data_IF_424888066302
#
_entry.id   IF_424888066302
#
_cell.length_a   1.000
_cell.length_b   1.000
_cell.length_c   1.000
_cell.angle_alpha   90.00
_cell.angle_beta   90.00
_cell.angle_gamma   90.00
#
_symmetry.space_group_name_H-M   'P 1'
#
loop_
_entity.id
_entity.type
_entity.pdbx_description
1 polymer ?
#
# COMPACT_ATOMS: atom_id res chain seq x y z
N UNK A 1 -17.99 -6.44 -26.99
CA UNK A 1 -17.20 -5.71 -25.74
C UNK A 1 -16.18 -6.33 -24.53
N UNK A 2 -15.36 -6.69 -24.84
CA UNK A 2 -14.61 -7.43 -23.35
C UNK A 2 -14.53 -5.92 -22.54
N UNK A 3 -15.25 -6.82 -21.47
CA UNK A 3 -15.29 -5.93 -20.01
C UNK A 3 -13.71 -5.49 -19.55
N UNK A 4 -13.37 -4.25 -19.98
CA UNK A 4 -12.23 -4.01 -18.97
C UNK A 4 -11.89 -4.07 -17.82
N UNK A 5 -11.42 -4.94 -17.25
CA UNK A 5 -11.07 -6.09 -16.08
C UNK A 5 -10.59 -4.59 -15.05
N UNK A 6 -11.45 -4.38 -14.18
CA UNK A 6 -10.49 -3.15 -13.21
C UNK A 6 -9.26 -3.81 -12.34
N UNK A 7 -8.50 -2.45 -12.74
CA UNK A 7 -6.89 -2.50 -12.26
C UNK A 7 -7.42 -2.46 -10.62
N UNK A 8 -5.95 -2.94 -9.98
CA UNK A 8 -5.65 -2.89 -8.89
C UNK A 8 -4.69 -2.53 -8.29
N UNK A 9 -5.08 -1.29 -7.53
CA UNK A 9 -3.85 -0.77 -7.26
C UNK A 9 -3.42 -1.43 -5.70
N UNK A 10 -2.16 -1.14 -5.04
CA UNK A 10 -1.64 -1.47 -3.74
C UNK A 10 -0.73 -0.49 -3.65
N UNK A 11 -1.40 0.40 -2.16
CA UNK A 11 -0.82 1.12 -1.64
C UNK A 11 0.05 1.30 -0.23
N UNK A 12 0.67 1.24 -0.52
CA UNK A 12 1.68 1.40 1.36
C UNK A 12 1.00 3.06 2.07
N UNK A 13 1.08 3.12 3.46
CA UNK A 13 1.39 4.46 4.08
C UNK A 13 0.10 4.82 3.59
N UNK A 14 -1.49 3.85 2.93
CA UNK A 14 -2.22 4.50 2.90
C UNK A 14 -3.51 5.61 3.60
N UNK A 15 -3.18 5.21 5.15
CA UNK A 15 -3.44 6.33 6.22
C UNK A 15 -2.78 7.72 6.41
N UNK A 16 -1.47 8.15 5.48
CA UNK A 16 -1.04 9.01 5.14
C UNK A 16 -1.63 10.10 4.55
N UNK A 17 -1.39 11.10 4.31
CA UNK A 17 -2.22 12.49 3.79
C UNK A 17 -2.02 11.79 2.20
N UNK A 18 -0.79 11.59 1.41
CA UNK A 18 -0.61 11.62 -0.04
C UNK A 18 -1.53 10.46 -0.28
N UNK A 19 -1.20 9.03 0.34
CA UNK A 19 -1.91 7.53 0.52
C UNK A 19 -3.85 7.68 0.47
N UNK A 20 -4.19 8.61 1.37
CA UNK A 20 -5.39 8.72 1.03
C UNK A 20 -6.49 9.48 0.22
N UNK A 21 -5.68 10.68 -0.48
CA UNK A 21 -5.32 11.34 -1.51
C UNK A 21 -5.77 10.23 -2.74
N UNK A 22 -4.46 9.94 -2.67
CA UNK A 22 -4.58 8.76 -3.93
C UNK A 22 -5.51 7.73 -4.07
N UNK A 23 -5.96 7.15 -2.99
CA UNK A 23 -6.90 6.15 -2.68
C UNK A 23 -8.16 6.42 -3.38
N UNK A 24 -8.60 7.98 -2.93
CA UNK A 24 -9.76 8.48 -3.73
C UNK A 24 -10.05 8.73 -4.77
N UNK A 25 -8.62 9.42 -5.67
CA UNK A 25 -8.39 9.38 -7.28
C UNK A 25 -8.60 7.88 -7.64
N UNK A 26 -8.11 6.87 -7.13
CA UNK A 26 -8.03 5.58 -7.99
C UNK A 26 -9.60 5.01 -7.51
N UNK A 27 -9.76 5.20 -6.70
CA UNK A 27 -11.75 4.89 -7.00
C UNK A 27 -12.55 5.45 -7.72
N UNK A 28 -12.35 6.72 -8.12
CA UNK A 28 -13.31 7.75 -8.64
C UNK A 28 -12.52 7.04 -10.28
N UNK A 29 -11.33 6.61 -10.11
CA UNK A 29 -11.08 6.34 -11.69
C UNK A 29 -11.31 4.57 -11.94
N UNK A 30 -12.08 3.74 -10.93
CA UNK A 30 -12.92 2.39 -11.20
C UNK A 30 -11.83 1.64 -10.74
N UNK A 31 -10.63 1.56 -10.09
CA UNK A 31 -9.97 0.68 -9.54
C UNK A 31 -10.59 0.07 -7.93
N UNK A 32 -9.77 -1.05 -8.02
CA UNK A 32 -9.86 -1.89 -7.06
C UNK A 32 -8.36 -1.10 -5.75
N UNK A 33 -8.63 -0.64 -4.71
CA UNK A 33 -7.77 -0.26 -3.86
C UNK A 33 -7.35 -1.59 -2.51
N UNK A 34 -5.91 -1.33 -2.79
CA UNK A 34 -5.54 -2.50 -1.52
C UNK A 34 -4.82 -1.71 -0.65
N UNK A 35 -4.64 -0.91 0.80
CA UNK A 35 -4.52 -0.12 1.43
C UNK A 35 -3.80 -1.07 2.50
N UNK A 36 -2.23 -1.28 2.77
CA UNK A 36 -1.68 -1.63 3.83
C UNK A 36 -1.28 -0.34 5.13
N UNK A 37 -1.71 -0.97 6.14
CA UNK A 37 -1.72 0.00 6.75
C UNK A 37 -1.19 -1.20 8.53
N UNK A 38 -0.21 0.08 9.55
CA UNK A 38 0.38 -0.69 10.43
C UNK A 38 -0.15 -1.09 11.57
N UNK A 39 -0.06 -2.06 12.16
CA UNK A 39 -0.52 -2.50 13.30
C UNK A 39 -1.11 -1.50 14.67
N UNK A 40 -2.17 -0.80 14.72
CA UNK A 40 -1.65 0.39 16.32
C UNK A 40 -2.68 -0.12 17.05
N UNK A 41 -2.91 0.00 18.20
CA UNK A 41 -3.50 0.13 19.41
C UNK A 41 -4.77 1.53 19.50
N UNK A 42 -4.43 2.61 18.59
CA UNK A 42 -5.26 3.52 17.95
C UNK A 42 -6.18 3.88 17.08
N UNK A 43 -6.66 4.03 16.84
CA UNK A 43 -7.66 4.40 15.64
C UNK A 43 -6.81 5.36 14.61
N UNK A 44 -6.01 4.83 13.78
CA UNK A 44 -5.85 5.64 12.79
C UNK A 44 -6.14 5.91 11.05
N UNK A 45 -7.36 5.24 10.36
CA UNK A 45 -7.65 5.47 9.47
C UNK A 45 -9.02 6.59 9.35
N UNK A 46 -8.58 7.54 10.22
CA UNK A 46 -9.86 8.73 10.16
C UNK A 46 -9.49 9.57 8.94
N UNK A 47 -8.68 9.30 8.15
CA UNK A 47 -8.34 10.04 6.51
C UNK A 47 -8.95 9.48 5.25
N UNK A 48 -9.66 7.97 5.96
CA UNK A 48 -9.68 7.03 4.95
C UNK A 48 -11.09 6.51 5.24
N UNK A 49 -11.72 6.44 6.60
CA UNK A 49 -13.07 6.18 7.31
C UNK A 49 -14.41 6.41 6.51
N UNK A 50 -14.55 7.50 5.74
CA UNK A 50 -14.96 8.42 4.47
C UNK A 50 -15.03 7.48 3.04
N UNK A 51 -14.17 6.97 2.84
CA UNK A 51 -13.62 6.16 1.73
C UNK A 51 -14.58 4.28 2.48
N UNK A 52 -14.50 4.17 3.54
CA UNK A 52 -14.62 2.56 4.17
C UNK A 52 -16.28 2.44 3.61
N UNK A 53 -16.32 1.41 2.91
CA UNK A 53 -18.12 1.16 2.91
C UNK A 53 -18.49 -0.48 3.38
N UNK A 54 -19.12 -0.61 3.95
CA UNK A 54 -19.51 -1.48 4.62
C UNK A 54 -19.38 -3.55 3.83
N UNK A 55 -18.45 -3.65 4.12
CA UNK A 55 -18.05 -4.96 3.28
C UNK A 55 -19.69 -5.77 2.93
N UNK A 56 -20.63 -5.83 3.18
CA UNK A 56 -21.71 -6.40 2.95
C UNK A 56 -22.73 -5.94 2.07
N UNK A 57 -21.86 -4.56 1.39
CA UNK A 57 -22.17 -4.08 -0.08
C UNK A 57 -21.46 -4.35 -1.16
N UNK A 58 -22.71 -4.51 -2.38
CA UNK A 58 -22.09 -5.20 -3.56
C UNK A 58 -20.98 -4.92 -3.86
N UNK A 59 -20.98 -3.63 -3.88
CA UNK A 59 -19.42 -2.46 -4.42
C UNK A 59 -18.13 -2.66 -3.49
N UNK A 60 -17.52 -2.70 -3.01
CA UNK A 60 -16.60 -2.92 -2.12
C UNK A 60 -15.25 -2.99 -2.96
N UNK A 61 -14.73 -1.68 -3.05
CA UNK A 61 -13.11 -1.71 -3.96
C UNK A 61 -12.50 -1.55 -3.04
N UNK A 62 -12.44 -0.90 -1.84
CA UNK A 62 -11.07 -0.48 -0.68
C UNK A 62 -11.16 -1.96 -0.12
N UNK A 63 -10.02 -2.23 -0.08
CA UNK A 63 -9.54 -3.59 0.95
C UNK A 63 -8.06 -2.84 1.80
N UNK A 64 -8.34 -3.16 2.91
CA UNK A 64 -7.30 -3.07 4.18
C UNK A 64 -6.56 -3.97 4.48
N UNK A 65 -5.24 -4.24 4.43
CA UNK A 65 -4.06 -5.04 4.68
C UNK A 65 -3.12 -4.53 5.88
N UNK A 66 -3.53 -5.72 6.84
CA UNK A 66 -2.18 -5.58 7.82
C UNK A 66 -0.46 -5.56 7.85
N UNK A 67 0.36 -5.03 7.30
CA UNK A 67 1.53 -4.62 7.40
C UNK A 67 2.28 -3.89 7.70
N UNK A 68 3.43 -4.19 7.39
CA UNK A 68 4.82 -3.64 7.60
C UNK A 68 6.09 -3.45 6.74
N UNK A 69 6.92 -2.34 6.37
CA UNK A 69 7.40 -2.67 5.51
C UNK A 69 8.72 -2.54 6.05
N UNK A 70 9.60 -3.05 7.08
CA UNK A 70 10.16 -3.71 8.45
C UNK A 70 9.88 -5.49 8.04
N UNK A 71 8.80 -5.74 7.38
CA UNK A 71 8.53 -7.11 7.64
C UNK A 71 8.14 -7.76 5.89
N UNK A 72 9.12 -8.91 5.60
CA UNK A 72 9.28 -9.09 4.37
C UNK A 72 8.48 -10.23 4.03
N UNK A 73 8.22 -11.53 4.62
CA UNK A 73 7.09 -12.02 4.53
C UNK A 73 5.96 -11.90 4.34
N UNK A 74 5.62 -10.76 5.44
CA UNK A 74 4.16 -10.22 5.50
C UNK A 74 3.82 -9.38 4.14
N UNK A 75 5.00 -8.52 3.58
CA UNK A 75 5.11 -7.51 2.19
C UNK A 75 4.58 -9.11 0.94
N UNK A 76 5.22 -10.02 0.88
CA UNK A 76 5.31 -10.85 -0.16
C UNK A 76 3.95 -11.15 0.00
N UNK A 77 3.24 -12.05 1.15
CA UNK A 77 2.27 -12.32 1.17
C UNK A 77 1.20 -11.31 0.56
N UNK A 78 1.19 -10.29 1.44
CA UNK A 78 0.19 -9.15 0.72
C UNK A 78 0.48 -8.94 -0.98
N UNK A 79 1.26 -8.81 -1.57
CA UNK A 79 1.84 -8.72 -2.89
C UNK A 79 0.98 -10.10 -3.48
N UNK A 80 1.56 -11.31 -3.02
CA UNK A 80 0.67 -12.19 -3.57
C UNK A 80 -0.88 -12.37 -3.78
N UNK A 81 -1.48 -12.11 -2.33
CA UNK A 81 -3.10 -12.74 -2.33
C UNK A 81 -3.76 -11.05 -3.22
N UNK A 82 -2.97 -9.98 -3.28
CA UNK A 82 -3.58 -8.71 -3.80
C UNK A 82 -3.83 -8.97 -5.20
N UNK A 83 -2.18 -9.42 -5.74
CA UNK A 83 -2.01 -9.39 -7.19
C UNK A 83 -2.15 -8.40 -8.03
N UNK A 84 -1.47 -6.98 -7.36
CA UNK A 84 -1.44 -5.51 -7.90
C UNK A 84 -1.01 -5.62 -10.06
N UNK A 85 -1.93 -4.41 -10.01
CA UNK A 85 -1.24 -4.19 -11.57
C UNK A 85 -0.39 -3.13 -11.26
N UNK A 86 -0.25 -2.01 -10.27
CA UNK A 86 0.57 -0.94 -10.45
C UNK A 86 0.60 -0.98 -8.29
N UNK A 87 1.47 -0.77 -7.86
CA UNK A 87 2.68 -0.88 -6.40
C UNK A 87 2.93 0.42 -6.57
N UNK A 88 1.95 1.35 -5.52
CA UNK A 88 2.43 2.54 -5.06
C UNK A 88 2.78 2.68 -3.25
N UNK A 89 4.62 2.76 -3.50
CA UNK A 89 4.90 2.83 -2.31
C UNK A 89 4.97 4.28 -1.42
N UNK A 90 3.80 4.49 -0.70
CA UNK A 90 3.99 6.14 0.09
C UNK A 90 4.31 5.90 1.76
N UNK A 91 4.52 4.56 1.92
CA UNK A 91 5.19 4.11 3.34
C UNK A 91 6.73 5.03 3.88
N UNK A 92 6.96 5.78 4.60
CA UNK A 92 8.25 6.11 5.43
C UNK A 92 8.52 6.63 6.45
N UNK A 93 8.93 6.47 7.27
CA UNK A 93 9.79 7.41 8.62
C UNK A 93 9.72 9.10 7.66
N UNK A 94 8.67 9.81 7.57
CA UNK A 94 9.11 11.06 7.09
C UNK A 94 9.06 12.52 7.64
N UNK A 95 9.12 12.35 8.74
CA UNK A 95 9.29 13.44 9.45
C UNK A 95 11.38 13.31 10.05
N UNK A 96 12.36 14.28 9.12
CA UNK A 96 13.07 14.42 9.08
C UNK A 96 13.83 14.25 10.20
N UNK A 97 13.20 15.30 11.25
CA UNK A 97 13.84 15.37 12.36
C UNK A 97 14.31 14.02 13.05
N UNK A 98 13.24 13.52 13.31
CA UNK A 98 12.93 12.21 14.06
C UNK A 98 13.83 10.47 13.37
N UNK A 99 14.23 11.38 12.33
CA UNK A 99 15.05 9.85 11.07
C UNK A 99 16.76 10.21 11.73
N UNK A 100 17.13 11.54 12.36
CA UNK A 100 18.03 11.61 12.82
C UNK A 100 18.23 10.97 14.37
N UNK A 101 17.11 11.10 14.91
CA UNK A 101 17.07 9.61 16.37
C UNK A 101 16.81 8.83 16.16
N UNK A 102 16.46 8.44 14.87
CA UNK A 102 15.94 6.79 14.82
C UNK A 102 16.68 6.36 13.02
N UNK A 103 18.11 6.44 13.28
CA UNK A 103 18.35 6.44 11.90
C UNK A 103 18.09 4.63 11.39
N UNK A 104 18.46 4.12 12.03
CA UNK A 104 18.65 2.63 12.03
C UNK A 104 16.99 2.05 11.13
N UNK A 105 15.92 2.85 11.86
CA UNK A 105 14.76 2.44 11.74
C UNK A 105 14.12 3.08 11.01
N UNK A 106 14.45 4.44 10.26
CA UNK A 106 14.56 5.00 9.18
C UNK A 106 15.22 3.96 7.90
N UNK A 107 16.45 3.88 7.98
CA UNK A 107 16.88 3.15 7.05
C UNK A 107 16.32 1.85 6.88
N UNK A 108 16.03 1.20 7.80
CA UNK A 108 15.06 0.19 7.74
C UNK A 108 13.65 -0.04 6.96
N UNK A 109 12.95 1.07 7.13
CA UNK A 109 11.86 1.18 6.62
C UNK A 109 11.86 1.69 5.33
N UNK A 110 12.26 2.61 5.31
CA UNK A 110 11.99 3.93 4.07
C UNK A 110 13.51 2.90 2.56
N UNK A 111 14.79 2.26 3.53
CA UNK A 111 15.06 1.50 1.93
C UNK A 111 15.55 0.52 1.86
N UNK A 112 15.37 -0.32 3.16
CA UNK A 112 15.38 -1.87 3.28
C UNK A 112 13.49 -1.92 2.48
N UNK A 113 12.00 -1.31 2.82
CA UNK A 113 11.66 -1.67 2.87
C UNK A 113 10.93 -1.87 1.46
N UNK A 114 11.58 -0.53 0.91
CA UNK A 114 11.30 -0.46 -0.94
C UNK A 114 12.00 -1.57 -1.39
N UNK A 115 13.28 -1.83 -1.15
CA UNK A 115 14.35 -3.19 -1.68
C UNK A 115 13.17 -4.71 -1.15
N UNK A 116 12.45 -4.89 -0.60
CA UNK A 116 11.65 -5.57 -0.06
C UNK A 116 10.56 -5.81 -0.59
N UNK A 117 9.61 -4.89 -1.04
CA UNK A 117 8.95 -4.44 -1.76
C UNK A 117 8.98 -5.06 -3.27
N UNK A 118 10.30 -4.35 -3.82
CA UNK A 118 11.08 -5.02 -5.09
C UNK A 118 11.17 -6.09 -5.39
N UNK A 119 11.98 -6.92 -3.98
CA UNK A 119 11.84 -8.20 -4.36
C UNK A 119 10.67 -9.36 -4.15
N UNK A 120 9.56 -8.70 -3.48
CA UNK A 120 8.55 -9.39 -3.43
C UNK A 120 7.85 -9.39 -4.92
N UNK A 121 8.13 -8.75 -5.79
CA UNK A 121 7.50 -8.81 -7.45
C UNK A 121 8.81 -9.87 -7.82
N UNK A 122 9.44 -9.51 -7.83
CA UNK A 122 10.48 -10.70 -8.32
C UNK A 122 10.12 -11.84 -8.16
N UNK A 123 9.96 -12.24 -6.83
CA UNK A 123 10.16 -13.79 -6.16
C UNK A 123 8.58 -14.25 -7.25
N UNK A 124 7.84 -13.26 -7.12
CA UNK A 124 6.48 -14.16 -7.26
C UNK A 124 6.31 -14.18 -8.77
N UNK A 125 7.63 -13.52 -9.69
CA UNK A 125 7.41 -13.90 -11.18
C UNK A 125 6.54 -12.36 -12.39
N UNK A 126 6.44 -10.92 -10.94
CA UNK A 126 5.79 -10.08 -11.60
C UNK A 126 6.16 -8.74 -12.25
N UNK A 127 7.13 -9.01 -12.04
CA UNK A 127 8.37 -8.39 -12.64
C UNK A 127 7.78 -7.64 -13.97
N UNK A 128 7.07 -8.26 -15.49
CA UNK A 128 7.27 -7.70 -15.94
C UNK A 128 5.19 -7.58 -16.11
N UNK A 129 4.79 -7.39 -15.29
CA UNK A 129 3.22 -7.08 -15.17
C UNK A 129 2.86 -5.99 -14.39
N UNK A 130 3.78 -5.87 -12.97
CA UNK A 130 4.00 -4.78 -12.05
C UNK A 130 3.98 -3.41 -12.40
N UNK A 131 3.77 -2.24 -12.41
CA UNK A 131 4.41 -1.05 -12.58
C UNK A 131 4.50 -0.75 -10.69
N UNK A 132 5.91 -0.31 -10.34
CA UNK A 132 6.50 0.26 -9.21
C UNK A 132 6.37 1.96 -8.91
N UNK A 133 5.84 2.47 -8.35
CA UNK A 133 5.81 3.98 -7.92
C UNK A 133 6.84 4.00 -6.14
N UNK A 134 7.46 4.68 -6.51
CA UNK A 134 8.00 4.94 -5.04
C UNK A 134 8.36 6.47 -4.73
N UNK A 135 7.46 6.67 -3.86
CA UNK A 135 7.62 8.05 -3.81
C UNK A 135 7.47 8.91 -1.95
N UNK A 136 7.84 7.66 -1.28
CA UNK A 136 8.07 7.63 0.51
C UNK A 136 9.02 9.08 0.46
#
# INVERSE_FOLDING_TARGET
>A
MTATRAKRALITGITGQDGAWLARLLLDKGYVVHGVKRRSSSFNTARIDDLYQDPHLDCVRLFLHHGDLTDTTNLIRIVQETQPDEIYNLAAQSHVHVSFETPEYTANADALGTLRLLEAIRILGMSNTVRFYQAS
#
